data_IF_556154422449
#
_entry.id   IF_556154422449
#
_cell.length_a   1.000
_cell.length_b   1.000
_cell.length_c   1.000
_cell.angle_alpha   90.00
_cell.angle_beta   90.00
_cell.angle_gamma   90.00
#
_symmetry.space_group_name_H-M   'P 1'
#
loop_
_entity.id
_entity.type
_entity.pdbx_description
1 polymer ?
#
# COMPACT_ATOMS: atom_id res chain seq x y z
N UNK A 1 17.36 5.21 0.76
CA UNK A 1 16.74 5.10 -0.43
C UNK A 1 15.47 5.84 -0.44
N UNK A 2 15.24 6.33 -1.62
CA UNK A 2 13.99 7.33 -1.73
C UNK A 2 12.91 6.29 -2.49
N UNK A 3 12.07 5.73 -2.13
CA UNK A 3 11.30 5.50 -2.96
C UNK A 3 9.74 6.55 -2.51
N UNK A 4 9.06 6.30 -3.91
CA UNK A 4 8.06 7.30 -4.05
C UNK A 4 6.97 5.78 -4.83
N UNK A 5 5.88 6.17 -4.47
CA UNK A 5 4.54 5.58 -5.14
C UNK A 5 4.23 6.52 -6.60
N UNK A 6 3.98 6.24 -7.35
CA UNK A 6 2.93 6.91 -8.51
C UNK A 6 1.90 6.20 -9.23
N UNK A 7 0.57 6.95 -8.65
CA UNK A 7 -0.52 5.90 -9.70
C UNK A 7 -0.88 6.96 -10.44
N UNK A 8 -1.08 6.38 -11.73
CA UNK A 8 -2.31 6.31 -12.93
C UNK A 8 -3.36 6.34 -12.90
N UNK A 9 -4.48 7.58 -13.16
CA UNK A 9 -5.76 7.10 -13.32
C UNK A 9 -6.55 6.80 -14.22
N UNK A 10 -7.23 5.68 -14.60
CA UNK A 10 -7.89 5.18 -15.85
C UNK A 10 -8.56 6.69 -16.32
N UNK A 11 -9.26 6.96 -17.07
CA UNK A 11 -10.25 8.51 -18.03
C UNK A 11 -10.73 7.59 -19.33
N UNK A 12 -12.04 7.45 -19.42
CA UNK A 12 -12.55 7.42 -20.27
C UNK A 12 -11.91 7.08 -21.82
N UNK A 13 -11.25 8.62 -22.14
CA UNK A 13 -10.04 8.74 -23.05
C UNK A 13 -8.61 8.21 -22.93
N UNK A 14 -8.39 7.64 -22.13
CA UNK A 14 -7.07 7.35 -21.96
C UNK A 14 -6.67 6.75 -20.23
N UNK A 15 -5.15 6.63 -20.25
CA UNK A 15 -4.29 6.85 -18.63
C UNK A 15 -4.08 8.62 -18.41
N UNK A 16 -4.65 9.11 -17.43
CA UNK A 16 -3.75 10.22 -16.72
C UNK A 16 -2.43 10.32 -16.16
N UNK A 17 -1.74 11.05 -17.04
CA UNK A 17 -0.08 10.97 -16.27
C UNK A 17 0.20 10.84 -14.90
N UNK A 18 1.08 9.58 -14.64
CA UNK A 18 1.57 8.94 -13.64
C UNK A 18 1.63 10.13 -12.64
N UNK A 19 0.95 10.25 -11.48
CA UNK A 19 1.52 11.18 -9.92
C UNK A 19 1.87 10.60 -9.08
N UNK A 20 2.72 11.24 -8.45
CA UNK A 20 3.13 10.87 -7.23
C UNK A 20 2.38 10.38 -6.17
N UNK A 21 2.04 9.83 -6.25
CA UNK A 21 0.69 10.03 -4.82
C UNK A 21 1.49 9.25 -3.42
N UNK A 22 2.66 9.31 -3.14
CA UNK A 22 2.88 9.24 -1.75
C UNK A 22 4.94 9.12 -2.30
N UNK A 23 5.23 10.02 -1.19
CA UNK A 23 6.87 9.90 -1.47
C UNK A 23 7.51 9.60 0.11
N UNK A 24 8.52 9.09 0.58
CA UNK A 24 9.37 8.46 1.53
C UNK A 24 9.51 10.22 2.07
N UNK A 25 9.32 11.05 2.32
CA UNK A 25 9.78 12.59 3.08
C UNK A 25 8.50 12.51 3.75
N UNK A 26 7.38 11.52 4.33
CA UNK A 26 6.35 11.36 4.77
C UNK A 26 7.33 10.27 6.53
N UNK A 27 7.82 11.19 7.61
CA UNK A 27 8.29 10.67 8.29
C UNK A 27 7.40 9.88 9.84
N UNK A 28 6.31 10.19 9.15
CA UNK A 28 5.50 9.24 9.99
C UNK A 28 5.11 8.21 9.68
N UNK A 29 5.42 7.76 8.56
CA UNK A 29 4.48 5.81 8.02
C UNK A 29 6.34 5.28 7.47
N UNK A 30 7.56 5.98 7.63
CA UNK A 30 8.53 5.08 7.66
C UNK A 30 9.76 4.99 6.02
N UNK A 31 10.31 4.23 5.67
CA UNK A 31 10.47 4.25 4.50
C UNK A 31 10.37 2.97 3.99
N UNK A 32 9.44 2.98 2.54
CA UNK A 32 8.76 1.28 2.26
C UNK A 32 9.87 1.08 1.24
N UNK A 33 10.18 -0.22 1.11
CA UNK A 33 10.73 -0.90 0.35
C UNK A 33 10.07 -1.50 -1.09
N UNK A 34 9.98 -1.34 -2.19
CA UNK A 34 9.68 -2.07 -3.07
C UNK A 34 9.55 -3.43 -3.05
N UNK A 35 10.43 -4.45 -2.71
CA UNK A 35 10.68 -5.82 -2.86
C UNK A 35 9.69 -6.16 -1.48
N UNK A 36 9.20 -5.12 -0.45
CA UNK A 36 8.49 -6.14 0.68
C UNK A 36 6.98 -5.46 0.26
N UNK A 37 6.48 -4.92 -0.82
CA UNK A 37 5.53 -4.46 -0.74
C UNK A 37 5.09 -5.88 -2.07
N UNK A 38 3.65 -5.98 -1.41
CA UNK A 38 2.67 -6.62 -2.59
C UNK A 38 1.66 -5.25 -2.72
N UNK A 39 0.93 -4.96 -3.83
CA UNK A 39 -0.27 -4.12 -4.39
C UNK A 39 -0.72 -4.45 -5.05
N UNK A 40 -2.01 -3.47 -4.64
CA UNK A 40 -3.91 -4.30 -5.02
C UNK A 40 -4.15 -2.59 -4.94
N UNK A 41 -5.27 -2.28 -6.24
CA UNK A 41 -6.16 -1.56 -6.39
C UNK A 41 -7.70 -1.60 -6.80
N UNK A 42 -8.33 -1.20 -6.12
CA UNK A 42 -10.33 -1.66 -5.62
C UNK A 42 -10.76 -0.02 -5.14
N UNK A 43 -11.83 -0.03 -5.20
CA UNK A 43 -12.76 0.89 -4.34
C UNK A 43 -12.96 -0.28 -3.23
N UNK A 44 -12.30 0.52 -2.18
CA UNK A 44 -12.49 -0.66 -0.99
C UNK A 44 -13.59 0.12 0.29
N UNK A 45 -13.68 1.12 0.20
CA UNK A 45 -13.98 2.67 0.58
C UNK A 45 -15.73 2.26 0.18
N UNK A 46 -16.14 2.25 -1.13
CA UNK A 46 -17.39 2.45 -1.50
C UNK A 46 -17.61 3.78 -2.26
N UNK A 47 -16.72 4.77 -2.56
CA UNK A 47 -16.69 5.95 -2.61
C UNK A 47 -16.93 6.15 -4.88
N UNK A 48 -16.88 5.39 -5.36
CA UNK A 48 -17.00 5.00 -6.32
C UNK A 48 -15.17 5.38 -7.62
N UNK A 49 -14.15 5.59 -6.41
CA UNK A 49 -12.85 5.95 -6.55
C UNK A 49 -11.94 5.06 -6.26
N UNK A 50 -10.80 4.52 -6.84
CA UNK A 50 -10.05 3.31 -6.97
C UNK A 50 -9.00 3.74 -5.86
N UNK A 51 -9.00 3.09 -4.28
CA UNK A 51 -8.18 2.68 -3.95
C UNK A 51 -6.83 2.13 -3.86
N UNK A 52 -5.49 2.24 -3.22
CA UNK A 52 -4.38 1.45 -2.73
C UNK A 52 -4.80 0.62 -1.80
N UNK A 53 -4.56 -0.47 -1.90
CA UNK A 53 -3.69 -1.10 -0.75
C UNK A 53 -2.68 -2.08 -0.74
N UNK A 54 -1.97 -1.51 0.17
CA UNK A 54 -0.66 -2.41 -0.18
C UNK A 54 0.24 -3.71 1.62
N UNK A 55 0.47 -4.68 1.39
CA UNK A 55 0.68 -5.40 2.26
C UNK A 55 2.32 -5.26 1.98
N UNK A 56 2.51 -5.01 3.23
CA UNK A 56 4.37 -4.87 3.49
C UNK A 56 4.41 -5.71 4.57
N UNK A 57 5.61 -6.13 3.74
CA UNK A 57 6.55 -7.32 4.95
C UNK A 57 7.32 -6.58 6.11
N UNK A 58 6.89 -7.09 7.46
CA UNK A 58 7.95 -6.17 8.33
C UNK A 58 9.20 -6.69 8.50
N UNK A 59 9.39 -7.72 8.40
CA UNK A 59 10.28 -8.55 8.82
C UNK A 59 9.80 -9.73 10.02
N UNK A 60 11.27 -10.10 10.73
CA UNK A 60 10.63 -10.82 11.84
C UNK A 60 11.11 -10.32 12.84
N UNK A 61 9.86 -10.72 13.59
CA UNK A 61 9.94 -10.17 15.47
C UNK A 61 9.51 -11.50 16.10
N UNK A 62 10.81 -12.21 16.97
CA UNK A 62 10.56 -13.33 18.19
C UNK A 62 10.66 -14.67 17.46
N UNK A 63 11.08 -14.52 16.18
CA UNK A 63 10.69 -16.02 15.22
C UNK A 63 9.62 -15.79 14.51
N UNK A 64 8.90 -14.69 14.52
CA UNK A 64 7.55 -14.86 13.58
C UNK A 64 7.94 -13.40 12.32
N UNK A 65 7.51 -13.99 10.97
CA UNK A 65 7.26 -13.16 10.18
C UNK A 65 5.93 -11.87 10.31
N UNK A 66 6.20 -10.76 10.52
CA UNK A 66 5.18 -9.66 10.54
C UNK A 66 5.24 -8.77 9.09
N UNK A 67 3.67 -8.86 9.04
CA UNK A 67 3.10 -8.12 7.80
C UNK A 67 2.31 -7.18 8.54
N UNK A 68 1.90 -5.79 7.38
CA UNK A 68 0.61 -4.52 7.66
C UNK A 68 0.52 -4.56 6.75
N UNK A 69 -0.99 -4.31 6.33
CA UNK A 69 -2.13 -4.01 5.50
C UNK A 69 -1.97 -2.06 5.76
N UNK A 70 -1.94 -1.43 4.90
CA UNK A 70 -1.95 -0.23 4.31
C UNK A 70 -2.61 0.28 3.36
N UNK A 71 -3.95 0.90 3.20
CA UNK A 71 -4.68 1.79 2.71
C UNK A 71 -4.76 3.07 2.43
N UNK A 72 -4.76 3.70 1.49
CA UNK A 72 -4.71 4.83 0.98
C UNK A 72 -5.84 5.52 -0.15
N UNK A 73 -6.97 6.21 0.36
CA UNK A 73 -8.18 6.50 -0.01
C UNK A 73 -8.04 6.93 -1.27
N UNK A 74 -8.78 6.67 -2.39
CA UNK A 74 -8.97 7.78 -3.91
C UNK A 74 -9.17 8.27 -3.69
N UNK A 75 -8.44 9.86 -4.21
CA UNK A 75 -9.81 11.18 -4.70
C UNK A 75 -9.21 11.39 -5.77
N UNK A 76 -9.74 12.92 -5.89
CA UNK A 76 -9.75 13.13 -7.44
C UNK A 76 -8.42 13.04 -8.27
N UNK A 77 -7.73 13.44 -8.05
CA UNK A 77 -6.62 13.40 -8.03
C UNK A 77 -4.82 12.97 -7.42
N UNK A 78 -5.45 12.31 -6.30
CA UNK A 78 -4.70 12.08 -5.57
C UNK A 78 -4.69 10.69 -4.74
N UNK A 79 -4.07 10.32 -3.41
CA UNK A 79 -4.79 9.54 -2.24
C UNK A 79 -4.40 10.02 -1.29
N UNK A 80 -4.96 9.67 -0.72
CA UNK A 80 -4.54 10.03 1.12
C UNK A 80 -3.69 9.55 2.03
N UNK A 81 -3.05 10.19 2.82
CA UNK A 81 -1.67 9.50 4.17
C UNK A 81 -2.32 8.11 4.01
N UNK A 82 -1.63 6.99 4.29
CA UNK A 82 -1.46 5.67 4.15
C UNK A 82 -2.13 5.49 6.08
N UNK A 83 -3.07 4.87 6.34
CA UNK A 83 -3.94 4.01 6.63
C UNK A 83 -2.75 2.60 6.93
N UNK A 84 -2.90 2.35 8.28
CA UNK A 84 -2.66 0.65 8.59
C UNK A 84 -4.01 0.07 9.04
N UNK A 85 -4.56 -1.02 8.53
CA UNK A 85 -5.83 -1.15 8.56
C UNK A 85 -5.88 -2.72 9.39
N UNK A 86 -4.83 -2.63 9.19
CA UNK A 86 -4.44 -4.41 9.77
C UNK A 86 -2.89 -4.76 10.32
N UNK A 87 -2.88 -5.92 11.11
CA UNK A 87 -1.30 -6.51 11.09
C UNK A 87 -1.49 -7.61 11.66
N UNK A 88 -0.81 -8.71 11.60
CA UNK A 88 -0.78 -9.95 12.53
C UNK A 88 -0.19 -9.88 13.89
N UNK A 89 -0.12 -8.37 14.26
CA UNK A 89 1.28 -8.31 15.62
C UNK A 89 0.82 -9.87 16.67
N UNK A 90 -0.71 -9.94 17.17
CA UNK A 90 -1.27 -10.98 18.04
C UNK A 90 -1.47 -12.29 17.41
N UNK A 91 -0.93 -12.50 16.41
CA UNK A 91 -1.12 -13.63 15.34
C UNK A 91 0.31 -14.64 15.31
N UNK A 92 -0.27 -15.69 14.70
CA UNK A 92 0.91 -16.68 14.25
C UNK A 92 1.87 -16.03 12.96
N UNK A 93 2.99 -16.72 12.92
CA UNK A 93 3.64 -16.58 11.87
C UNK A 93 3.41 -16.20 10.31
N UNK A 94 3.27 -14.71 9.58
CA UNK A 94 2.76 -15.02 8.46
C UNK A 94 3.69 -15.25 7.24
N UNK A 95 3.79 -16.36 6.43
CA UNK A 95 4.50 -16.39 5.49
C UNK A 95 3.92 -15.58 4.18
N UNK A 96 5.29 -15.12 4.24
CA UNK A 96 5.03 -13.74 2.97
C UNK A 96 5.16 -14.32 1.66
N UNK A 97 5.66 -15.52 1.13
CA UNK A 97 5.94 -16.00 -0.09
C UNK A 97 4.89 -16.81 -0.54
N UNK A 98 3.73 -17.00 0.08
CA UNK A 98 2.40 -17.72 0.43
C UNK A 98 1.10 -16.38 -0.06
N UNK A 99 1.45 -15.40 -0.40
CA UNK A 99 0.78 -14.17 0.23
C UNK A 99 0.56 -13.60 -1.48
N UNK A 100 -0.73 -13.37 -1.72
CA UNK A 100 -1.02 -12.84 -2.84
C UNK A 100 -2.22 -12.15 -2.67
N UNK A 101 -1.92 -10.58 -3.45
CA UNK A 101 -2.82 -9.54 -3.21
C UNK A 101 -3.93 -9.91 -4.77
N UNK A 102 -5.00 -10.01 -4.99
CA UNK A 102 -5.61 -10.44 -5.93
C UNK A 102 -6.20 -9.00 -6.81
#
# INVERSE_FOLDING_TARGET
FRTAFHIAYGRADGIAGPKRAWDNNDTTTGSWNADRSKLVAGDFDGDGKADLGVLYNRGEDDGKNKVALHTFAGRDDAVSRPVKVWDNENSTSWNWYRSDLG
#
